data_IF_209390313186
#
_entry.id   IF_209390313186
#
_cell.length_a   1.000
_cell.length_b   1.000
_cell.length_c   1.000
_cell.angle_alpha   90.00
_cell.angle_beta   90.00
_cell.angle_gamma   90.00
#
_symmetry.space_group_name_H-M   'P 1'
#
loop_
_entity.id
_entity.type
_entity.pdbx_description
1 polymer ?
#
# COMPACT_ATOMS: atom_id res chain seq x y z
N UNK A 1 -18.57 16.63 67.11
CA UNK A 1 -18.10 15.74 67.10
C UNK A 1 -17.04 15.22 65.96
N UNK A 2 -15.68 15.73 65.54
CA UNK A 2 -15.07 15.04 65.00
C UNK A 2 -15.00 15.32 63.49
N UNK A 3 -14.72 15.82 62.06
CA UNK A 3 -13.93 15.95 61.18
C UNK A 3 -12.75 15.65 61.71
N UNK A 4 -11.91 14.38 60.60
CA UNK A 4 -10.80 14.28 60.25
C UNK A 4 -10.02 13.44 59.30
N UNK A 5 -9.36 14.38 58.43
CA UNK A 5 -8.72 14.34 57.51
C UNK A 5 -7.72 13.15 58.03
N UNK A 6 -6.81 12.31 56.41
CA UNK A 6 -6.11 11.74 56.43
C UNK A 6 -5.49 11.68 55.13
N UNK A 7 -3.89 12.07 55.10
CA UNK A 7 -3.62 12.94 53.48
C UNK A 7 -2.81 11.64 52.95
N UNK A 8 -2.39 12.57 51.62
CA UNK A 8 -1.94 11.32 50.61
C UNK A 8 -0.36 11.74 51.47
N UNK A 9 0.70 10.80 50.69
CA UNK A 9 2.05 10.72 50.75
C UNK A 9 2.52 10.23 49.52
N UNK A 10 3.39 11.06 48.71
CA UNK A 10 4.22 10.88 47.66
C UNK A 10 5.55 10.26 47.74
N UNK A 11 5.81 9.26 47.09
CA UNK A 11 6.95 8.18 47.05
C UNK A 11 8.07 9.03 45.99
N UNK A 12 8.89 9.53 46.70
CA UNK A 12 10.18 10.27 45.65
C UNK A 12 11.05 9.06 45.75
N UNK A 13 11.66 8.97 44.73
CA UNK A 13 12.77 8.08 43.85
C UNK A 13 13.71 8.33 44.01
N UNK A 14 14.99 8.51 44.66
CA UNK A 14 16.57 9.11 44.43
C UNK A 14 17.11 8.30 43.52
N UNK A 15 17.55 8.21 42.53
CA UNK A 15 18.65 8.06 41.18
C UNK A 15 20.10 8.10 42.50
N UNK A 16 20.62 7.66 42.82
CA UNK A 16 22.40 7.61 42.60
C UNK A 16 23.22 7.21 41.86
N UNK A 17 23.90 8.31 41.52
CA UNK A 17 25.14 7.97 40.41
C UNK A 17 26.06 6.88 41.01
N UNK A 18 26.54 5.46 40.44
CA UNK A 18 28.14 5.47 40.45
C UNK A 18 28.71 5.26 39.17
N UNK A 19 30.00 6.00 39.10
CA UNK A 19 30.82 5.86 37.84
C UNK A 19 31.99 4.82 38.26
N UNK A 20 32.66 4.52 37.50
CA UNK A 20 33.42 3.67 37.89
C UNK A 20 34.23 3.84 36.46
N UNK A 21 35.36 4.10 36.24
CA UNK A 21 36.55 4.10 35.54
C UNK A 21 37.42 3.03 36.05
N UNK A 22 38.22 2.24 35.02
CA UNK A 22 39.34 1.74 35.24
C UNK A 22 40.13 0.83 33.75
N UNK A 23 40.94 2.22 33.79
CA UNK A 23 42.35 1.54 32.59
C UNK A 23 43.34 0.85 32.99
N UNK A 24 43.64 -0.09 31.69
CA UNK A 24 44.49 -1.11 32.12
C UNK A 24 45.54 -1.36 30.71
N UNK A 25 46.36 -0.31 30.09
CA UNK A 25 47.35 -0.62 29.37
C UNK A 25 48.58 -1.72 29.73
N UNK A 26 49.09 -2.17 28.77
CA UNK A 26 50.36 -2.30 28.43
C UNK A 26 50.56 -3.24 27.57
N UNK A 27 51.50 -3.41 26.96
CA UNK A 27 51.92 -5.20 26.27
C UNK A 27 52.31 -4.86 24.60
N UNK A 28 53.48 -3.73 24.54
CA UNK A 28 54.18 -4.08 23.43
C UNK A 28 55.10 -5.27 23.73
N UNK A 29 54.90 -6.13 22.38
CA UNK A 29 56.25 -6.74 21.56
C UNK A 29 56.34 -6.70 20.02
N UNK A 30 57.96 -6.07 19.97
CA UNK A 30 58.19 -6.12 18.74
C UNK A 30 59.13 -7.46 18.16
N UNK A 31 59.56 -7.88 17.32
CA UNK A 31 60.31 -8.46 16.74
C UNK A 31 60.24 -8.62 15.31
N UNK A 32 61.51 -7.74 14.46
CA UNK A 32 61.60 -7.87 13.23
C UNK A 32 61.88 -9.01 12.43
N UNK A 33 61.73 -9.06 11.34
CA UNK A 33 62.29 -10.00 10.00
C UNK A 33 63.35 -11.07 10.14
N UNK A 34 63.45 -12.09 9.53
CA UNK A 34 64.64 -12.47 7.88
C UNK A 34 64.01 -13.54 8.03
N UNK A 35 64.09 -14.12 6.57
CA UNK A 35 64.38 -15.44 5.57
C UNK A 35 63.92 -16.48 5.41
N UNK A 36 63.19 -16.28 4.10
CA UNK A 36 63.63 -17.18 3.10
C UNK A 36 62.83 -19.02 2.95
N UNK A 37 62.51 -18.95 1.65
CA UNK A 37 62.07 -20.73 1.46
C UNK A 37 60.79 -21.29 2.02
N UNK A 38 59.83 -21.31 0.71
CA UNK A 38 59.18 -21.76 -0.10
C UNK A 38 58.61 -23.21 0.00
N UNK A 39 57.61 -23.43 0.38
CA UNK A 39 56.76 -24.68 -0.05
C UNK A 39 55.30 -24.40 -0.52
N UNK A 40 55.08 -24.41 -2.25
CA UNK A 40 53.74 -24.50 -2.81
C UNK A 40 52.92 -25.54 -2.00
N UNK A 41 51.67 -25.24 -1.09
CA UNK A 41 50.49 -25.84 -1.08
C UNK A 41 49.40 -24.95 -1.56
N UNK A 42 49.26 -25.80 -3.13
CA UNK A 42 47.86 -25.05 -3.21
C UNK A 42 46.36 -25.45 -2.53
N UNK A 43 46.11 -24.11 -2.15
CA UNK A 43 45.07 -23.69 -1.41
C UNK A 43 44.17 -23.12 -2.24
N UNK A 44 42.39 -23.29 -1.69
CA UNK A 44 41.29 -23.34 -2.40
C UNK A 44 41.17 -22.10 -2.95
N UNK A 45 40.96 -22.18 -4.17
CA UNK A 45 40.17 -20.83 -4.36
C UNK A 45 38.93 -20.55 -3.67
N UNK A 46 39.29 -19.44 -2.91
CA UNK A 46 38.08 -18.64 -2.17
C UNK A 46 37.41 -17.84 -3.28
N UNK A 47 36.32 -18.13 -3.20
CA UNK A 47 35.50 -17.04 -4.12
C UNK A 47 35.01 -16.39 -3.06
N UNK A 48 36.28 -14.88 -3.61
CA UNK A 48 36.12 -13.70 -2.63
C UNK A 48 34.15 -13.03 -3.16
N UNK A 49 33.61 -13.18 -2.31
CA UNK A 49 32.50 -12.85 -2.15
C UNK A 49 32.88 -11.42 -2.72
N UNK A 50 32.56 -10.98 -4.00
CA UNK A 50 31.67 -9.54 -4.25
C UNK A 50 30.95 -9.17 -2.93
N UNK A 51 31.43 -7.80 -2.35
CA UNK A 51 30.88 -7.22 -1.43
C UNK A 51 29.67 -6.83 -2.28
N UNK A 52 28.60 -6.96 -1.23
CA UNK A 52 26.67 -6.59 -2.32
C UNK A 52 26.87 -5.13 -3.18
N UNK A 53 26.48 -5.16 -4.03
CA UNK A 53 27.09 -3.84 -4.80
C UNK A 53 25.76 -3.88 -5.64
N UNK A 54 25.46 -2.54 -4.68
CA UNK A 54 23.75 -1.51 -5.39
C UNK A 54 24.43 -0.60 -6.58
N UNK A 55 23.55 -0.68 -7.63
CA UNK A 55 23.80 0.29 -8.98
C UNK A 55 22.74 0.45 -9.20
N UNK A 56 22.64 1.71 -9.46
CA UNK A 56 21.40 2.82 -9.28
C UNK A 56 21.09 3.44 -11.17
N UNK A 57 20.05 3.34 -12.03
CA UNK A 57 19.16 3.64 -13.22
C UNK A 57 18.73 4.52 -12.74
N UNK A 58 18.51 6.22 -12.85
CA UNK A 58 17.61 7.10 -13.09
C UNK A 58 16.95 6.65 -14.36
N UNK A 59 15.82 7.03 -14.49
CA UNK A 59 14.80 6.65 -16.07
C UNK A 59 14.02 7.89 -15.81
N UNK A 60 13.16 8.22 -16.73
CA UNK A 60 12.15 9.54 -16.95
C UNK A 60 11.10 8.63 -17.53
N UNK A 61 10.14 9.41 -17.35
CA UNK A 61 8.91 9.58 -17.51
C UNK A 61 7.86 8.44 -16.83
N UNK A 62 7.84 8.43 -15.73
CA UNK A 62 8.13 9.42 -14.16
C UNK A 62 9.64 9.29 -14.05
N UNK A 63 9.71 10.56 -13.53
CA UNK A 63 11.00 10.22 -12.72
C UNK A 63 11.63 9.22 -11.99
N UNK A 64 12.21 8.22 -11.97
CA UNK A 64 12.44 7.07 -11.25
C UNK A 64 13.78 6.73 -10.61
N UNK A 65 14.37 5.88 -9.83
CA UNK A 65 15.38 5.54 -9.28
C UNK A 65 15.10 4.05 -10.00
N UNK A 66 15.53 3.14 -10.42
CA UNK A 66 15.81 1.76 -10.47
C UNK A 66 17.21 1.57 -9.57
N UNK A 67 17.20 0.15 -8.37
CA UNK A 67 18.09 -0.02 -8.02
C UNK A 67 17.98 -1.44 -8.14
N UNK A 68 19.45 -1.84 -8.66
CA UNK A 68 19.42 -2.63 -8.79
C UNK A 68 20.81 -3.80 -7.69
N UNK A 69 20.51 -5.22 -7.39
CA UNK A 69 21.67 -5.74 -6.57
C UNK A 69 22.48 -6.76 -7.26
N UNK A 70 23.69 -6.57 -7.36
CA UNK A 70 24.53 -7.63 -8.68
C UNK A 70 24.17 -8.06 -9.94
N UNK A 71 23.05 -6.85 -10.79
CA UNK A 71 22.45 -6.49 -11.76
C UNK A 71 21.79 -7.53 -11.71
N UNK A 72 20.86 -7.53 -10.53
CA UNK A 72 19.41 -7.85 -10.99
C UNK A 72 18.67 -6.81 -10.33
N UNK A 73 17.37 -6.40 -10.80
CA UNK A 73 16.22 -5.42 -10.41
C UNK A 73 15.72 -6.15 -8.70
N UNK A 74 15.68 -4.66 -7.90
CA UNK A 74 15.32 -5.14 -6.60
C UNK A 74 14.14 -4.17 -5.99
N UNK A 75 14.11 -2.75 -6.64
CA UNK A 75 13.14 -2.16 -6.29
C UNK A 75 13.43 -0.77 -7.20
N UNK A 76 12.30 0.24 -7.65
CA UNK A 76 11.81 1.47 -8.43
C UNK A 76 11.19 2.24 -7.44
N UNK A 77 12.33 3.04 -7.09
CA UNK A 77 11.35 4.71 -6.52
C UNK A 77 11.15 5.37 -7.45
N UNK A 78 9.80 6.62 -7.13
CA UNK A 78 9.39 7.28 -8.60
C UNK A 78 9.36 8.78 -7.49
N UNK A 79 10.05 9.83 -8.08
CA UNK A 79 10.09 10.69 -7.37
C UNK A 79 8.59 11.48 -6.95
N UNK A 80 8.13 11.80 -5.96
CA UNK A 80 7.16 12.44 -5.28
C UNK A 80 6.35 11.06 -5.09
N UNK A 81 6.36 9.87 -4.83
CA UNK A 81 5.21 9.27 -4.09
C UNK A 81 6.11 8.46 -3.09
N UNK A 82 5.33 7.65 -2.48
CA UNK A 82 5.56 7.19 -1.15
C UNK A 82 5.70 5.72 -1.34
N UNK A 83 4.93 5.13 -2.63
CA UNK A 83 5.06 3.95 -2.94
C UNK A 83 6.56 3.46 -3.65
N UNK A 84 6.82 2.19 -3.29
CA UNK A 84 8.33 1.84 -3.56
C UNK A 84 7.99 0.27 -4.00
N UNK A 85 7.94 0.04 -5.90
CA UNK A 85 8.17 -1.53 -5.93
C UNK A 85 9.33 -2.00 -5.23
N UNK A 86 9.44 -3.31 -5.10
CA UNK A 86 10.48 -4.14 -4.70
C UNK A 86 9.98 -5.72 -5.36
N UNK A 87 11.47 -6.56 -5.51
CA UNK A 87 11.47 -7.80 -5.43
C UNK A 87 11.21 -8.19 -4.33
N UNK A 88 10.77 -9.87 -4.31
CA UNK A 88 10.73 -10.64 -3.58
C UNK A 88 9.85 -12.38 -3.87
N UNK A 89 9.84 -13.00 -2.64
CA UNK A 89 9.33 -14.07 -3.26
C UNK A 89 7.93 -13.88 -4.61
N UNK A 90 7.89 -15.37 -5.39
CA UNK A 90 6.38 -15.10 -5.48
C UNK A 90 5.51 -15.21 -5.11
N UNK A 91 3.93 -14.77 -5.19
CA UNK A 91 2.69 -15.15 -4.82
C UNK A 91 1.84 -15.38 -5.79
N UNK A 92 0.76 -15.92 -5.62
CA UNK A 92 -0.46 -15.45 -6.16
C UNK A 92 -1.21 -15.06 -5.37
N UNK A 93 -2.44 -14.23 -5.60
CA UNK A 93 -3.71 -13.51 -5.08
C UNK A 93 -4.54 -14.27 -6.05
N UNK A 94 -5.78 -14.82 -5.18
CA UNK A 94 -6.70 -15.35 -5.67
C UNK A 94 -7.87 -14.97 -4.98
N UNK A 95 -9.32 -14.70 -5.77
CA UNK A 95 -10.40 -14.76 -4.96
C UNK A 95 -11.68 -15.74 -5.92
N UNK A 96 -12.67 -16.22 -4.64
CA UNK A 96 -13.56 -17.35 -5.83
C UNK A 96 -14.71 -17.27 -4.76
N UNK A 97 -15.74 -16.76 -5.74
CA UNK A 97 -17.23 -16.10 -4.84
C UNK A 97 -18.02 -16.92 -6.04
N UNK A 98 -18.96 -16.76 -5.06
CA UNK A 98 -20.17 -17.94 -5.56
C UNK A 98 -21.31 -17.42 -5.64
N UNK A 99 -21.88 -16.52 -6.78
CA UNK A 99 -23.40 -15.94 -6.77
C UNK A 99 -24.31 -16.56 -8.20
N UNK A 100 -25.73 -16.91 -7.40
CA UNK A 100 -26.37 -17.16 -8.39
C UNK A 100 -25.73 -19.32 -8.67
N UNK A 101 -25.27 -19.55 -7.99
CA UNK A 101 -24.80 -20.88 -8.75
C UNK A 101 -23.69 -21.09 -9.80
N UNK A 102 -23.27 -19.26 -10.19
CA UNK A 102 -21.89 -19.17 -11.33
C UNK A 102 -20.80 -18.64 -10.23
N UNK A 103 -19.98 -19.32 -10.19
CA UNK A 103 -18.90 -19.55 -10.11
C UNK A 103 -17.97 -18.45 -10.60
N UNK A 104 -17.32 -17.32 -9.88
CA UNK A 104 -16.35 -16.31 -10.39
C UNK A 104 -15.09 -16.40 -9.21
N UNK A 105 -13.92 -16.23 -10.41
CA UNK A 105 -12.37 -16.76 -9.97
C UNK A 105 -11.81 -15.84 -10.65
N UNK A 106 -10.50 -15.16 -9.98
CA UNK A 106 -9.64 -14.30 -10.52
C UNK A 106 -8.52 -14.83 -9.70
N UNK A 107 -7.39 -14.58 -10.76
CA UNK A 107 -6.10 -14.77 -9.65
C UNK A 107 -4.90 -14.22 -10.54
N UNK A 108 -4.13 -13.36 -9.44
CA UNK A 108 -2.44 -12.61 -10.29
C UNK A 108 -1.70 -13.58 -9.74
N UNK A 109 -0.70 -14.08 -10.66
CA UNK A 109 0.89 -13.87 -9.54
C UNK A 109 1.98 -12.99 -10.53
N UNK A 110 2.73 -13.19 -8.96
CA UNK A 110 3.93 -12.26 -9.34
C UNK A 110 5.05 -12.35 -8.46
N UNK A 111 5.95 -11.42 -8.43
CA UNK A 111 7.19 -11.41 -7.41
C UNK A 111 7.44 -10.37 -7.19
N UNK A 112 6.22 -9.47 -7.45
CA UNK A 112 6.53 -7.79 -6.92
C UNK A 112 6.07 -7.51 -5.53
N UNK A 113 6.55 -7.03 -4.68
CA UNK A 113 5.84 -6.26 -3.27
C UNK A 113 5.97 -4.96 -3.47
N UNK A 114 4.89 -4.36 -2.67
CA UNK A 114 4.49 -2.86 -2.77
C UNK A 114 4.50 -2.38 -1.51
N UNK A 115 5.07 -0.93 -0.92
CA UNK A 115 5.79 -1.01 0.10
C UNK A 115 5.87 0.46 0.58
N UNK A 116 5.66 1.48 1.38
CA UNK A 116 5.32 2.65 1.79
C UNK A 116 6.48 3.41 2.20
N UNK A 117 6.84 4.34 1.73
CA UNK A 117 7.59 4.69 2.59
C UNK A 117 7.33 6.14 3.66
N UNK A 118 8.41 6.65 4.39
CA UNK A 118 8.10 7.44 5.82
C UNK A 118 7.64 8.60 5.44
N UNK A 119 7.50 9.47 3.77
CA UNK A 119 7.96 10.72 2.78
C UNK A 119 8.12 10.06 1.68
N UNK A 120 7.67 11.23 1.06
CA UNK A 120 7.58 10.92 -0.67
C UNK A 120 9.39 10.60 -1.14
N UNK A 121 9.41 9.84 -1.72
CA UNK A 121 10.55 10.09 -2.30
C UNK A 121 11.25 11.53 -3.04
N UNK A 122 12.14 11.45 -2.88
CA UNK A 122 12.77 12.52 -3.80
C UNK A 122 14.09 11.92 -4.56
N UNK A 123 15.41 11.99 -4.43
CA UNK A 123 16.09 11.72 -5.38
C UNK A 123 17.46 10.77 -4.43
N UNK A 124 17.51 10.01 -3.23
CA UNK A 124 18.45 9.33 -2.61
C UNK A 124 17.51 8.67 -1.72
N UNK A 125 18.27 6.70 -2.48
CA UNK A 125 17.99 5.68 -1.52
C UNK A 125 18.11 5.84 -0.32
N UNK A 126 17.19 5.54 0.54
CA UNK A 126 17.74 5.05 1.98
C UNK A 126 17.84 3.51 1.99
N UNK A 127 19.06 3.32 1.98
CA UNK A 127 19.73 1.75 1.77
C UNK A 127 19.17 1.01 3.04
N UNK A 128 19.47 1.79 4.24
CA UNK A 128 18.75 0.64 5.81
C UNK A 128 17.31 0.75 5.28
N UNK A 129 16.13 1.44 4.58
CA UNK A 129 14.64 1.06 4.72
C UNK A 129 14.53 -0.12 3.53
N UNK A 130 15.52 0.43 2.19
CA UNK A 130 15.61 -1.01 1.27
C UNK A 130 15.95 -2.16 1.93
N UNK A 131 17.02 -2.17 2.77
CA UNK A 131 17.47 -3.77 3.13
C UNK A 131 16.65 -4.65 4.15
N UNK A 132 15.34 -3.83 4.90
CA UNK A 132 14.84 -3.89 6.23
C UNK A 132 13.56 -4.62 5.17
N UNK A 133 12.99 -3.33 4.20
CA UNK A 133 11.78 -3.87 3.17
C UNK A 133 12.00 -5.16 2.32
N UNK A 134 13.29 -5.01 1.53
CA UNK A 134 14.07 -6.45 1.42
C UNK A 134 14.06 -8.02 2.20
N UNK A 135 14.32 -7.62 3.46
CA UNK A 135 13.78 -8.65 4.14
C UNK A 135 12.88 -8.94 4.87
N UNK A 136 11.87 -7.84 5.04
CA UNK A 136 10.63 -7.90 5.28
C UNK A 136 9.79 -9.23 4.14
N UNK A 137 10.22 -8.46 2.68
CA UNK A 137 9.43 -9.69 1.49
C UNK A 137 9.69 -10.92 1.76
N UNK A 138 11.30 -11.18 2.33
CA UNK A 138 11.83 -12.56 2.34
C UNK A 138 11.11 -13.49 3.41
N UNK A 139 10.79 -12.82 4.77
CA UNK A 139 9.70 -13.30 5.60
C UNK A 139 8.14 -13.30 5.24
N UNK A 140 7.82 -12.73 3.75
CA UNK A 140 7.06 -12.88 3.69
C UNK A 140 5.64 -12.14 4.44
N UNK A 141 6.46 -10.87 5.24
CA UNK A 141 5.51 -9.84 5.93
C UNK A 141 4.66 -8.96 4.82
N UNK A 142 2.98 -8.70 5.43
CA UNK A 142 2.08 -8.25 4.54
C UNK A 142 2.73 -7.09 3.98
N UNK A 143 2.56 -7.07 3.13
CA UNK A 143 2.71 -5.61 2.07
C UNK A 143 1.42 -4.84 1.39
N UNK A 144 1.27 -3.87 1.34
CA UNK A 144 0.00 -3.05 0.44
C UNK A 144 -1.00 -4.16 -0.45
N UNK A 145 -0.50 -5.21 -0.88
CA UNK A 145 -1.45 -5.90 -1.88
C UNK A 145 -1.82 -7.00 -0.90
N UNK A 146 -1.28 -7.35 -0.20
CA UNK A 146 -1.33 -8.43 1.26
C UNK A 146 -3.01 -7.71 2.06
N UNK A 147 -2.46 -6.47 2.27
CA UNK A 147 -3.01 -5.78 3.21
C UNK A 147 -4.38 -5.67 2.38
N UNK A 148 -4.40 -5.31 1.28
CA UNK A 148 -5.77 -5.24 0.26
C UNK A 148 -6.74 -6.29 0.39
N UNK A 149 -5.73 -7.69 0.28
CA UNK A 149 -6.83 -9.36 0.21
C UNK A 149 -7.45 -9.19 1.80
N UNK A 150 -7.07 -8.49 2.77
CA UNK A 150 -7.07 -8.26 4.47
C UNK A 150 -9.14 -8.28 4.19
N UNK A 151 -9.68 -7.87 3.48
CA UNK A 151 -11.18 -7.14 3.26
C UNK A 151 -11.86 -7.52 2.53
N UNK A 152 -11.55 -8.99 1.37
CA UNK A 152 -12.48 -9.13 0.64
C UNK A 152 -13.64 -10.15 1.18
N UNK A 153 -14.42 -10.26 0.80
CA UNK A 153 -15.48 -11.59 0.76
C UNK A 153 -15.06 -12.45 1.70
N UNK A 154 -15.46 -12.72 2.82
CA UNK A 154 -15.20 -13.88 3.45
C UNK A 154 -13.75 -13.79 4.75
N UNK A 155 -12.92 -12.59 4.16
CA UNK A 155 -11.62 -11.95 4.69
C UNK A 155 -11.60 -12.55 7.00
N UNK A 156 -10.90 -12.90 7.04
CA UNK A 156 -11.06 -13.36 8.42
C UNK A 156 -10.83 -11.87 9.52
N UNK A 157 -11.34 -11.78 10.34
CA UNK A 157 -10.84 -10.58 11.31
C UNK A 157 -9.61 -10.49 11.97
N UNK A 158 -9.00 -9.34 11.95
CA UNK A 158 -7.43 -9.50 12.45
C UNK A 158 -7.65 -8.27 13.07
N UNK A 159 -7.41 -8.40 14.50
CA UNK A 159 -7.61 -7.72 15.82
C UNK A 159 -6.27 -6.88 16.03
N UNK A 160 -5.97 -5.91 16.68
CA UNK A 160 -4.74 -5.00 17.16
C UNK A 160 -5.41 -4.30 18.44
N UNK A 161 -5.01 -4.73 20.12
CA UNK A 161 -5.22 -3.98 20.74
C UNK A 161 -6.84 -3.67 20.93
N UNK A 162 -7.54 -4.74 20.62
CA UNK A 162 -8.75 -5.13 20.77
C UNK A 162 -10.17 -4.42 19.86
N UNK A 163 -9.24 -3.64 18.77
CA UNK A 163 -9.74 -3.25 17.67
C UNK A 163 -9.95 -4.03 16.29
N UNK A 164 -10.79 -4.37 15.96
CA UNK A 164 -10.99 -4.89 14.31
C UNK A 164 -10.36 -4.26 13.35
N UNK A 165 -9.21 -4.31 12.71
CA UNK A 165 -8.14 -3.44 12.22
C UNK A 165 -8.58 -4.48 10.41
N UNK A 166 -8.94 -5.36 10.15
CA UNK A 166 -9.18 -5.73 9.09
C UNK A 166 -10.22 -7.19 9.21
N UNK A 167 -10.61 -7.55 7.84
CA UNK A 167 -11.43 -8.71 7.89
C UNK A 167 -12.90 -8.27 6.63
N UNK A 168 -13.83 -9.19 6.70
CA UNK A 168 -14.71 -8.74 5.85
C UNK A 168 -15.03 -7.70 5.71
N UNK A 169 -15.39 -6.79 4.62
CA UNK A 169 -15.87 -5.12 4.60
C UNK A 169 -17.09 -5.14 3.61
N UNK A 170 -18.11 -4.30 4.15
CA UNK A 170 -19.22 -4.09 3.58
C UNK A 170 -18.85 -2.74 2.23
N UNK A 171 -20.01 -2.35 1.04
CA UNK A 171 -19.51 -1.66 0.70
C UNK A 171 -19.55 -0.01 1.45
N UNK A 172 -21.15 -0.38 2.04
CA UNK A 172 -21.78 0.68 2.70
C UNK A 172 -23.16 0.57 3.42
N UNK A 173 -24.30 1.00 4.06
CA UNK A 173 -25.34 0.51 4.59
C UNK A 173 -26.43 0.75 2.98
N UNK A 174 -27.44 -0.32 2.87
CA UNK A 174 -28.46 -0.33 2.40
C UNK A 174 -28.79 1.19 1.95
N UNK A 175 -29.94 1.39 1.06
CA UNK A 175 -30.30 2.52 0.51
C UNK A 175 -31.78 2.35 1.12
N UNK A 176 -32.27 3.48 2.52
CA UNK A 176 -33.31 3.39 3.37
C UNK A 176 -34.56 3.50 1.95
N UNK A 177 -34.73 3.81 0.87
CA UNK A 177 -36.00 3.93 -0.36
C UNK A 177 -35.70 3.40 -1.06
N UNK A 178 -34.50 2.29 -1.42
CA UNK A 178 -34.19 1.20 -2.40
C UNK A 178 -33.24 0.06 -2.02
N UNK A 179 -34.00 -0.83 -1.38
CA UNK A 179 -32.82 -1.88 -0.82
C UNK A 179 -31.86 -3.02 -1.71
N UNK A 180 -32.35 -2.52 -2.91
CA UNK A 180 -31.51 -2.80 -3.83
C UNK A 180 -29.64 -2.32 -4.10
N UNK A 181 -30.02 -1.27 -3.57
CA UNK A 181 -28.79 -0.08 -3.65
C UNK A 181 -28.02 -0.11 -2.34
N UNK A 182 -26.71 0.20 -2.17
CA UNK A 182 -25.90 0.57 -1.63
C UNK A 182 -25.22 2.11 -1.23
N UNK A 183 -25.54 3.25 0.02
CA UNK A 183 -24.97 4.15 -0.30
C UNK A 183 -23.76 3.99 -0.26
N UNK A 184 -22.74 5.47 -0.79
CA UNK A 184 -21.48 5.58 -0.74
C UNK A 184 -21.15 6.89 0.33
N UNK A 185 -19.92 6.87 1.08
CA UNK A 185 -19.83 7.48 2.00
C UNK A 185 -18.75 6.70 2.83
N UNK A 186 -18.78 5.96 3.31
CA UNK A 186 -17.75 4.71 3.88
C UNK A 186 -16.50 5.18 4.02
N UNK A 187 -15.84 5.70 4.77
CA UNK A 187 -14.32 5.48 5.19
C UNK A 187 -13.65 4.71 6.16
N UNK A 188 -12.54 4.92 6.43
CA UNK A 188 -11.77 3.99 7.22
C UNK A 188 -11.74 3.83 8.65
N UNK A 189 -12.20 5.13 9.00
CA UNK A 189 -12.79 5.21 9.89
C UNK A 189 -13.93 4.96 10.67
N UNK A 190 -14.83 4.46 9.89
CA UNK A 190 -15.97 4.00 9.73
C UNK A 190 -16.05 2.83 10.09
N UNK A 191 -15.54 2.01 9.19
CA UNK A 191 -14.89 0.60 9.04
C UNK A 191 -14.70 0.48 10.29
N UNK A 192 -13.44 0.86 10.90
CA UNK A 192 -12.71 0.78 12.08
C UNK A 192 -14.08 0.94 13.60
N UNK A 193 -14.79 2.06 13.56
CA UNK A 193 -16.05 2.25 14.23
C UNK A 193 -15.50 4.01 15.51
N UNK A 194 -14.43 3.87 15.18
CA UNK A 194 -13.44 5.08 15.52
C UNK A 194 -13.55 6.83 15.10
N UNK A 195 -13.72 8.07 15.88
CA UNK A 195 -13.30 8.96 15.56
C UNK A 195 -11.61 9.24 14.64
N UNK A 196 -11.50 9.95 13.76
CA UNK A 196 -10.24 10.14 13.44
C UNK A 196 -9.91 12.26 13.41
N UNK A 197 -9.07 12.09 13.72
CA UNK A 197 -8.54 13.48 13.29
C UNK A 197 -7.95 13.45 12.43
N UNK A 198 -7.92 14.38 11.55
CA UNK A 198 -7.02 14.80 10.26
C UNK A 198 -6.58 15.90 10.83
N UNK A 199 -5.02 15.90 11.33
CA UNK A 199 -4.31 17.04 11.51
C UNK A 199 -3.95 17.74 11.09
N UNK A 200 -4.40 18.04 9.68
CA UNK A 200 -4.04 18.54 8.68
C UNK A 200 -4.93 20.15 8.56
N UNK A 201 -6.72 19.11 9.16
CA UNK A 201 -7.74 20.21 8.64
C UNK A 201 -7.90 20.81 10.00
N UNK A 202 -7.55 20.66 11.21
CA UNK A 202 -7.86 20.27 12.67
C UNK A 202 -9.28 19.88 12.64
N UNK A 203 -9.48 19.13 12.30
CA UNK A 203 -11.32 18.37 11.97
C UNK A 203 -10.99 16.88 12.32
N UNK A 204 -12.14 16.57 13.73
CA UNK A 204 -12.03 15.10 13.85
C UNK A 204 -13.71 14.83 13.50
N UNK A 205 -13.61 13.47 12.26
CA UNK A 205 -14.39 13.21 11.71
C UNK A 205 -15.04 11.69 13.09
N UNK A 206 -16.43 11.75 13.33
CA UNK A 206 -16.50 10.20 13.49
C UNK A 206 -17.08 9.50 12.85
N UNK A 207 -17.11 8.01 13.13
CA UNK A 207 -17.34 7.38 12.73
C UNK A 207 -18.98 6.67 12.18
N UNK A 208 -19.65 7.07 11.22
CA UNK A 208 -21.26 6.67 11.13
C UNK A 208 -21.72 4.90 11.94
N UNK A 209 -22.48 5.21 12.80
CA UNK A 209 -22.89 3.88 12.98
C UNK A 209 -23.49 3.09 12.39
N UNK A 210 -23.79 3.44 11.14
CA UNK A 210 -24.63 2.81 10.21
C UNK A 210 -23.45 2.13 9.25
N UNK A 211 -22.47 2.68 8.98
CA UNK A 211 -21.36 2.07 8.55
C UNK A 211 -19.84 1.41 8.93
N UNK A 212 -20.27 1.09 10.26
CA UNK A 212 -19.60 0.28 10.72
C UNK A 212 -19.29 -1.04 10.12
N UNK A 213 -17.91 -1.51 9.67
CA UNK A 213 -17.23 -2.43 8.71
C UNK A 213 -17.53 -2.16 7.45
N UNK A 214 -17.93 -0.71 7.02
CA UNK A 214 -18.28 -0.36 5.79
C UNK A 214 -16.91 0.24 4.96
N UNK A 215 -16.45 -0.07 3.61
CA UNK A 215 -15.05 0.39 3.07
C UNK A 215 -15.77 1.02 1.85
N UNK A 216 -16.47 2.39 1.06
CA UNK A 216 -16.41 2.37 -0.42
C UNK A 216 -15.21 2.52 -0.97
N UNK A 217 -15.26 2.54 -2.10
CA UNK A 217 -14.22 2.50 -3.39
C UNK A 217 -12.75 3.25 -2.80
N UNK A 218 -12.68 4.56 -2.15
CA UNK A 218 -12.43 5.30 -1.54
C UNK A 218 -11.43 5.02 -0.08
N UNK A 219 -12.66 4.82 0.59
CA UNK A 219 -12.56 4.80 1.70
C UNK A 219 -11.62 3.26 1.93
N UNK A 220 -11.46 2.40 1.13
CA UNK A 220 -11.20 1.15 0.93
C UNK A 220 -9.75 1.55 0.29
N UNK A 221 -9.29 2.50 -0.13
CA UNK A 221 -8.05 3.15 -0.71
C UNK A 221 -7.15 4.16 0.75
N UNK A 222 -7.75 4.41 1.15
CA UNK A 222 -7.49 4.76 2.52
C UNK A 222 -7.57 4.87 3.71
N UNK A 223 -8.03 3.25 3.66
CA UNK A 223 -7.53 2.26 4.86
C UNK A 223 -6.15 1.32 4.58
N UNK A 224 -6.18 1.21 3.63
CA UNK A 224 -4.72 0.64 2.94
C UNK A 224 -3.66 1.29 2.90
N UNK A 225 -3.51 2.62 2.63
CA UNK A 225 -2.35 3.47 2.33
C UNK A 225 -2.32 4.32 3.70
N UNK A 226 -3.39 4.77 4.29
CA UNK A 226 -3.16 6.13 5.03
C UNK A 226 -3.33 5.05 6.42
N UNK A 227 -4.07 3.82 6.93
CA UNK A 227 -4.03 3.48 8.04
C UNK A 227 -3.39 2.08 8.35
N UNK A 228 -3.73 1.48 7.54
CA UNK A 228 -2.78 0.19 7.49
C UNK A 228 -0.89 0.20 7.66
N UNK A 229 -0.32 -0.67 7.96
CA UNK A 229 1.40 -0.42 8.02
C UNK A 229 1.88 -2.16 6.79
N UNK A 230 2.66 -1.12 5.82
CA UNK A 230 3.59 -2.14 5.37
C UNK A 230 4.67 -2.43 6.03
N UNK A 231 5.23 -1.85 6.55
CA UNK A 231 6.11 -2.13 6.64
C UNK A 231 6.50 -2.54 8.89
N UNK A 232 5.34 -3.24 9.37
CA UNK A 232 4.58 -3.93 10.52
C UNK A 232 5.80 -4.61 11.08
N UNK A 233 6.38 -4.13 12.47
CA UNK A 233 7.58 -4.62 12.81
C UNK A 233 8.55 -3.97 12.89
N UNK A 234 8.93 -2.97 11.86
CA UNK A 234 9.90 -1.86 11.64
C UNK A 234 9.28 -0.73 12.37
N UNK A 235 10.13 0.07 13.00
CA UNK A 235 9.64 1.25 13.33
C UNK A 235 9.78 2.52 12.28
N UNK A 236 8.83 2.24 11.25
CA UNK A 236 8.75 3.71 10.54
C UNK A 236 7.74 3.69 10.54
N UNK A 237 7.17 5.01 10.05
CA UNK A 237 5.83 6.30 10.00
C UNK A 237 5.71 5.69 8.10
N UNK A 238 5.02 4.41 8.24
CA UNK A 238 4.92 4.22 6.79
C UNK A 238 3.52 4.18 6.18
N UNK A 239 2.69 5.49 6.61
CA UNK A 239 1.26 6.01 6.34
C UNK A 239 1.23 6.91 5.42
N UNK A 240 0.72 6.77 4.26
CA UNK A 240 0.32 8.00 3.34
C UNK A 240 -0.74 8.37 4.14
N UNK A 241 0.15 9.85 4.37
CA UNK A 241 -1.01 11.08 5.16
C UNK A 241 -2.42 11.06 4.33
N UNK A 242 -3.24 11.13 6.08
CA UNK A 242 -4.85 11.18 5.41
C UNK A 242 -4.89 12.95 5.30
N UNK A 243 -6.28 13.33 4.98
CA UNK A 243 -6.74 14.76 5.11
C UNK A 243 -8.38 14.64 4.58
N UNK A 244 -9.23 15.29 4.83
CA UNK A 244 -10.15 15.37 5.05
C UNK A 244 -11.03 16.19 3.78
N UNK A 245 -10.52 17.17 3.63
CA UNK A 245 -10.08 18.48 2.38
C UNK A 245 -9.77 18.50 1.60
N UNK A 246 -9.79 18.86 0.26
CA UNK A 246 -8.69 18.84 -0.38
C UNK A 246 -8.21 20.60 -0.29
N UNK A 247 -6.54 20.44 -0.42
CA UNK A 247 -5.45 21.86 -0.25
C UNK A 247 -4.84 22.27 -1.28
N UNK A 248 -4.40 23.04 -1.48
CA UNK A 248 -3.42 23.69 -2.49
C UNK A 248 -2.15 22.91 -2.32
N UNK A 249 -2.08 22.43 -1.07
CA UNK A 249 -0.25 21.82 -0.36
C UNK A 249 -0.40 20.50 -1.10
N UNK A 250 -1.54 19.69 -1.60
CA UNK A 250 -1.18 18.37 -1.66
C UNK A 250 0.13 17.63 -0.79
N UNK A 251 -0.89 17.58 0.82
CA UNK A 251 0.28 17.06 1.65
C UNK A 251 -0.51 15.92 2.08
N UNK A 252 -1.73 15.08 1.64
CA UNK A 252 -2.38 14.16 1.88
C UNK A 252 -3.35 13.49 0.65
N UNK A 253 -3.55 12.11 1.17
CA UNK A 253 -4.48 11.77 0.41
C UNK A 253 -6.00 12.01 0.87
N UNK A 254 -7.02 13.62 0.17
CA UNK A 254 -8.74 13.37 0.08
C UNK A 254 -9.43 12.21 0.11
N UNK A 255 -10.72 12.63 0.10
CA UNK A 255 -11.66 11.53 0.59
C UNK A 255 -12.03 10.83 -0.20
N UNK A 256 -12.61 11.65 -1.32
CA UNK A 256 -13.23 11.49 -2.68
C UNK A 256 -12.39 10.48 -3.69
N UNK A 257 -12.86 9.83 -4.36
CA UNK A 257 -12.05 9.14 -5.47
C UNK A 257 -11.69 10.12 -7.28
N UNK A 258 -12.33 11.34 -7.03
CA UNK A 258 -11.81 12.67 -7.97
C UNK A 258 -10.88 13.88 -7.35
N UNK A 259 -11.15 13.92 -5.74
CA UNK A 259 -10.07 14.64 -5.16
C UNK A 259 -8.40 13.62 -5.13
N UNK A 260 -8.98 12.70 -4.96
CA UNK A 260 -7.68 11.55 -4.49
C UNK A 260 -6.48 11.91 -6.30
N UNK A 261 -7.24 11.63 -7.13
CA UNK A 261 -6.72 11.96 -8.21
C UNK A 261 -6.18 13.29 -8.66
N UNK A 262 -6.93 14.39 -8.46
CA UNK A 262 -6.80 15.99 -8.92
C UNK A 262 -5.73 16.39 -7.53
N UNK A 263 -5.55 16.52 -6.26
CA UNK A 263 -5.54 16.90 -4.79
C UNK A 263 -4.26 15.86 -4.07
N UNK A 264 -4.31 14.98 -4.25
CA UNK A 264 -3.90 13.81 -3.64
C UNK A 264 -2.58 14.11 -4.01
N UNK A 265 -1.53 13.28 -3.32
CA UNK A 265 0.05 12.94 -3.37
C UNK A 265 0.03 12.46 -3.87
N UNK A 266 1.79 12.45 -4.27
CA UNK A 266 1.95 11.39 -5.41
C UNK A 266 2.77 11.81 -6.86
N UNK A 267 2.46 10.86 -7.70
CA UNK A 267 2.85 11.21 -8.82
C UNK A 267 2.34 10.55 -10.11
N UNK A 268 1.21 11.57 -10.59
CA UNK A 268 0.39 11.22 -12.30
C UNK A 268 0.72 10.29 -12.90
N UNK A 269 0.68 9.19 -13.11
CA UNK A 269 0.91 7.96 -14.45
C UNK A 269 0.50 8.09 -15.55
N UNK A 270 -1.06 8.25 -15.29
CA UNK A 270 -1.77 8.48 -16.75
C UNK A 270 -2.71 9.31 -16.11
N UNK A 271 -2.60 10.93 -17.06
CA UNK A 271 -3.35 11.85 -17.17
C UNK A 271 -4.99 11.29 -17.08
N UNK A 272 -6.16 11.99 -16.63
CA UNK A 272 -7.28 11.82 -17.02
C UNK A 272 -7.25 13.17 -18.80
N UNK A 273 -7.46 12.46 -19.52
CA UNK A 273 -7.85 12.89 -20.88
C UNK A 273 -9.29 13.29 -21.23
N UNK A 274 -10.02 13.14 -20.53
CA UNK A 274 -11.65 12.89 -20.54
C UNK A 274 -12.35 11.65 -21.39
N UNK A 275 -11.43 10.93 -21.76
CA UNK A 275 -11.91 9.83 -22.95
C UNK A 275 -11.21 8.27 -22.39
N UNK A 276 -11.52 7.08 -22.50
CA UNK A 276 -10.31 6.00 -22.38
C UNK A 276 -9.09 5.76 -22.52
N UNK A 277 -8.33 5.91 -21.06
CA UNK A 277 -6.77 5.50 -21.03
C UNK A 277 -6.68 3.79 -22.01
N UNK A 278 -5.66 3.80 -22.74
CA UNK A 278 -5.06 2.83 -23.65
C UNK A 278 -3.53 2.82 -23.53
N UNK A 279 -3.39 3.94 -22.61
CA UNK A 279 -1.26 3.68 -22.87
C UNK A 279 -1.09 3.26 -21.21
N UNK A 280 -0.54 1.62 -21.35
CA UNK A 280 -0.73 1.17 -19.97
C UNK A 280 1.17 1.48 -19.32
N UNK A 281 1.67 1.99 -20.01
CA UNK A 281 3.44 1.72 -20.73
C UNK A 281 3.81 2.20 -19.18
N UNK A 282 3.55 3.18 -18.54
CA UNK A 282 3.82 3.93 -17.19
C UNK A 282 3.07 3.09 -15.60
N UNK A 283 1.98 2.49 -16.07
CA UNK A 283 1.58 1.57 -14.87
C UNK A 283 2.55 0.12 -14.05
N UNK A 284 2.78 0.52 -12.91
CA UNK A 284 3.41 -0.68 -11.73
C UNK A 284 2.00 -0.90 -11.39
N UNK A 285 2.24 -2.00 -11.08
CA UNK A 285 1.75 -2.56 -9.09
C UNK A 285 1.89 -2.16 -8.12
N UNK A 286 0.50 -1.72 -7.83
CA UNK A 286 0.20 -0.42 -6.39
C UNK A 286 -0.33 0.89 -7.03
N UNK A 287 -0.13 1.16 -8.34
CA UNK A 287 -1.00 2.74 -8.78
C UNK A 287 -2.34 2.44 -8.63
N UNK A 288 -2.80 3.41 -8.35
CA UNK A 288 -4.28 3.92 -7.83
C UNK A 288 -4.96 3.93 -9.33
N UNK A 289 -5.67 3.53 -9.96
CA UNK A 289 -6.54 3.49 -11.31
C UNK A 289 -8.10 4.33 -10.78
N UNK A 290 -8.14 5.10 -11.58
CA UNK A 290 -9.20 6.02 -11.87
C UNK A 290 -10.15 5.62 -12.75
N UNK A 291 -11.58 5.36 -12.65
CA UNK A 291 -12.88 5.71 -13.53
C UNK A 291 -13.79 6.58 -13.50
N UNK A 292 -14.24 6.62 -14.81
CA UNK A 292 -16.15 7.45 -14.99
C UNK A 292 -16.39 6.15 -14.99
N UNK A 293 -17.21 5.73 -13.89
CA UNK A 293 -17.83 4.25 -13.90
C UNK A 293 -19.23 4.57 -13.56
N UNK A 294 -19.71 5.77 -13.45
CA UNK A 294 -21.29 6.32 -13.41
C UNK A 294 -21.63 6.00 -15.17
N UNK A 295 -22.45 5.27 -15.21
CA UNK A 295 -22.76 4.98 -16.92
C UNK A 295 -24.37 5.87 -17.04
N UNK A 296 -24.59 6.76 -15.82
CA UNK A 296 -26.13 7.63 -15.12
C UNK A 296 -26.08 8.89 -15.88
N UNK A 297 -25.05 9.04 -16.60
CA UNK A 297 -24.87 10.59 -16.89
C UNK A 297 -25.10 11.97 -16.09
N UNK A 298 -25.06 11.50 -15.16
CA UNK A 298 -25.71 12.52 -14.09
C UNK A 298 -24.68 13.52 -13.76
N UNK A 299 -23.36 13.17 -13.50
CA UNK A 299 -21.83 13.58 -12.96
C UNK A 299 -21.16 14.21 -13.88
N UNK A 300 -21.62 13.82 -15.19
CA UNK A 300 -20.39 14.23 -16.49
C UNK A 300 -19.59 12.78 -16.80
N UNK A 301 -17.88 13.04 -16.98
CA UNK A 301 -17.47 12.49 -17.60
C UNK A 301 -16.13 12.43 -15.97
N UNK A 302 -16.53 13.07 -14.66
CA UNK A 302 -15.35 13.18 -13.44
C UNK A 302 -15.62 11.89 -13.01
N UNK A 303 -14.51 11.58 -12.71
CA UNK A 303 -13.63 10.69 -11.59
C UNK A 303 -14.69 10.15 -10.94
N UNK A 304 -15.20 8.95 -10.54
CA UNK A 304 -16.75 8.48 -9.71
C UNK A 304 -16.02 7.15 -8.76
N UNK A 305 -15.18 6.54 -9.54
CA UNK A 305 -14.05 5.37 -9.09
C UNK A 305 -12.68 5.26 -8.56
N UNK A 306 -12.07 4.73 -7.90
CA UNK A 306 -10.80 4.10 -7.62
C UNK A 306 -10.80 2.89 -7.09
N UNK A 307 -9.50 2.41 -7.91
CA UNK A 307 -8.82 1.05 -7.27
C UNK A 307 -7.70 0.95 -7.23
N UNK A 308 -7.03 -0.20 -7.00
CA UNK A 308 -5.24 -0.29 -7.02
C UNK A 308 -5.46 -1.62 -8.34
N UNK A 309 -4.41 -1.07 -8.99
CA UNK A 309 -3.63 -1.79 -10.20
C UNK A 309 -2.84 -3.24 -9.38
N UNK A 310 -2.86 -4.38 -9.32
CA UNK A 310 -2.53 -5.34 -8.97
C UNK A 310 -1.56 -6.31 -9.32
N UNK A 311 -1.49 -6.65 -10.93
CA UNK A 311 -0.90 -6.72 -12.01
C UNK A 311 -1.59 -7.43 -12.91
N UNK A 312 -0.77 -8.55 -13.66
CA UNK A 312 -1.61 -9.08 -14.93
C UNK A 312 -2.19 -10.42 -14.40
N UNK A 313 -3.46 -10.71 -15.07
CA UNK A 313 -3.80 -12.00 -14.39
C UNK A 313 -3.48 -12.94 -15.19
N UNK A 314 -4.09 -14.45 -15.24
CA UNK A 314 -3.70 -15.90 -15.85
C UNK A 314 -3.97 -15.60 -17.14
N UNK A 315 -4.91 -14.57 -17.83
CA UNK A 315 -5.33 -14.74 -19.05
C UNK A 315 -4.51 -13.35 -19.64
N UNK A 316 -3.82 -13.00 -18.75
CA UNK A 316 -2.65 -11.73 -19.31
C UNK A 316 -3.46 -10.04 -19.48
N UNK A 317 -4.79 -10.32 -18.84
CA UNK A 317 -5.45 -8.93 -18.70
C UNK A 317 -4.63 -8.05 -17.28
N UNK A 318 -4.74 -6.49 -17.48
CA UNK A 318 -4.67 -5.75 -16.12
C UNK A 318 -5.45 -5.79 -15.81
N UNK A 319 -5.27 -6.58 -13.61
CA UNK A 319 -6.10 -7.20 -13.28
C UNK A 319 -5.79 -5.51 -11.90
N UNK A 320 -7.17 -4.99 -11.33
CA UNK A 320 -7.11 -3.95 -9.98
C UNK A 320 -8.40 -4.55 -8.98
N UNK A 321 -7.89 -4.44 -7.80
CA UNK A 321 -8.89 -4.45 -6.76
C UNK A 321 -9.22 -3.24 -6.07
N UNK A 322 -10.75 -3.22 -6.26
CA UNK A 322 -11.92 -2.03 -5.53
C UNK A 322 -13.07 -2.30 -5.04
N UNK A 323 -13.64 -1.36 -3.88
CA UNK A 323 -14.41 -2.21 -3.07
C UNK A 323 -15.81 -1.60 -4.04
N UNK A 324 -16.56 -2.73 -4.57
CA UNK A 324 -17.91 -1.66 -5.11
C UNK A 324 -19.38 -2.35 -4.75
N UNK A 325 -20.38 -1.71 -4.97
CA UNK A 325 -21.91 -1.56 -4.69
C UNK A 325 -22.04 -2.83 -4.81
N UNK A 326 -21.92 -3.39 -5.68
CA UNK A 326 -22.95 -4.96 -6.24
C UNK A 326 -22.50 -5.98 -5.75
N UNK A 327 -21.09 -6.05 -4.97
CA UNK A 327 -20.32 -7.48 -4.24
C UNK A 327 -20.88 -6.83 -3.32
N UNK A 328 -21.13 -5.80 -2.52
CA UNK A 328 -20.81 -5.27 -1.17
C UNK A 328 -19.67 -5.40 -0.58
N UNK A 329 -18.25 -4.81 -1.50
CA UNK A 329 -17.33 -4.27 -0.64
C UNK A 329 -16.16 -4.89 -1.75
N UNK A 330 -14.94 -4.72 -1.21
CA UNK A 330 -13.21 -5.11 -1.76
C UNK A 330 -13.73 -6.38 -2.76
N UNK A 331 -13.22 -6.08 -3.94
CA UNK A 331 -12.66 -7.64 -4.84
C UNK A 331 -11.88 -6.92 -6.24
N UNK A 332 -11.40 -7.74 -6.20
CA UNK A 332 -10.34 -7.83 -7.68
C UNK A 332 -11.47 -8.75 -8.69
N UNK A 333 -12.34 -9.80 -8.61
CA UNK A 333 -13.12 -10.75 -9.04
C UNK A 333 -14.28 -10.11 -10.25
N UNK A 334 -15.20 -10.63 -10.74
CA UNK A 334 -15.35 -10.39 -12.05
C UNK A 334 -16.48 -10.35 -12.01
N UNK A 335 -17.44 -10.68 -10.73
CA UNK A 335 -19.11 -10.36 -10.92
C UNK A 335 -19.19 -8.71 -10.95
N UNK A 336 -20.60 -8.65 -11.48
CA UNK A 336 -21.27 -7.05 -12.26
C UNK A 336 -20.62 -5.95 -12.53
N UNK A 337 -19.18 -6.65 -12.98
CA UNK A 337 -18.34 -5.71 -13.50
C UNK A 337 -16.73 -6.43 -13.72
N UNK A 338 -16.27 -7.19 -14.73
CA UNK A 338 -14.77 -7.06 -14.77
C UNK A 338 -13.68 -6.46 -14.58
N UNK A 339 -12.78 -6.87 -13.39
CA UNK A 339 -12.07 -5.90 -12.88
C UNK A 339 -10.70 -6.43 -13.44
N UNK A 340 -10.40 -5.57 -14.86
CA UNK A 340 -9.78 -5.37 -15.89
C UNK A 340 -9.62 -3.92 -16.74
N UNK A 341 -8.43 -3.89 -16.73
CA UNK A 341 -8.49 -2.32 -17.05
C UNK A 341 -8.17 -2.54 -19.01
N UNK A 342 -8.36 -3.56 -19.06
CA UNK A 342 -7.43 -3.79 -21.15
C UNK A 342 -8.91 -5.32 -21.54
N UNK A 343 -10.21 -5.38 -20.67
CA UNK A 343 -10.27 -6.44 -21.64
C UNK A 343 -11.97 -6.25 -22.62
N UNK A 344 -11.77 -6.68 -23.41
CA UNK A 344 -12.48 -6.43 -24.73
C UNK A 344 -13.03 -7.54 -25.19
N UNK A 345 -14.84 -7.55 -25.23
CA UNK A 345 -15.77 -8.37 -25.60
C UNK A 345 -16.01 -8.51 -27.07
N UNK A 346 -15.90 -9.66 -27.53
CA UNK A 346 -16.74 -9.46 -29.08
C UNK A 346 -17.89 -10.38 -29.01
N UNK A 347 -18.82 -9.54 -29.70
CA UNK A 347 -20.12 -10.53 -29.87
C UNK A 347 -21.18 -10.15 -31.00
N UNK A 348 -21.08 -10.98 -32.08
CA UNK A 348 -21.93 -10.54 -33.64
C UNK A 348 -20.72 -9.71 -34.21
N UNK A 349 -19.75 -10.20 -34.46
CA UNK A 349 -18.38 -9.21 -34.95
C UNK A 349 -18.20 -7.52 -34.36
N UNK A 350 -18.90 -7.26 -33.54
CA UNK A 350 -18.67 -6.21 -32.81
C UNK A 350 -18.10 -6.28 -31.38
N UNK A 351 -16.38 -5.92 -31.50
CA UNK A 351 -15.62 -5.37 -30.41
C UNK A 351 -15.93 -4.64 -29.44
N UNK A 352 -16.48 -4.53 -28.23
CA UNK A 352 -16.76 -3.60 -27.33
C UNK A 352 -15.73 -3.92 -25.72
N UNK A 353 -15.19 -2.72 -25.05
CA UNK A 353 -14.22 -2.74 -24.10
C UNK A 353 -15.52 -3.61 -23.07
N UNK A 354 -15.20 -3.78 -22.02
CA UNK A 354 -15.68 -3.94 -20.72
C UNK A 354 -16.13 -2.70 -19.64
N UNK A 355 -16.65 -2.59 -19.05
CA UNK A 355 -17.69 -1.83 -18.15
C UNK A 355 -15.81 -0.86 -17.85
N UNK A 356 -15.61 -1.62 -17.20
CA UNK A 356 -14.22 -0.55 -16.53
C UNK A 356 -12.85 -0.66 -17.18
N UNK A 357 -12.52 -1.20 -18.42
CA UNK A 357 -11.42 -0.86 -19.45
C UNK A 357 -12.54 0.06 -20.22
N UNK A 358 -14.24 0.64 -20.27
CA UNK A 358 -14.12 1.84 -20.87
C UNK A 358 -14.54 3.11 -19.88
N UNK A 359 -14.28 2.55 -18.40
CA UNK A 359 -14.40 3.57 -17.55
C UNK A 359 -13.18 4.28 -17.45
N UNK A 360 -11.90 3.41 -17.57
CA UNK A 360 -10.45 3.40 -17.44
C UNK A 360 -10.27 4.84 -17.74
N UNK A 361 -9.75 6.13 -16.56
CA UNK A 361 -9.42 7.39 -17.09
C UNK A 361 -7.73 7.52 -16.90
N UNK A 362 -7.58 7.56 -15.67
CA UNK A 362 -6.00 7.69 -14.92
C UNK A 362 -5.66 7.05 -13.99
N UNK A 363 -4.13 7.44 -13.72
CA UNK A 363 -3.75 6.22 -12.80
C UNK A 363 -2.89 7.67 -11.82
N UNK A 364 -2.34 7.10 -11.05
CA UNK A 364 -1.68 7.67 -10.04
C UNK A 364 -0.33 7.04 -9.00
N UNK A 365 0.42 7.19 -8.61
CA UNK A 365 1.66 6.56 -7.70
C UNK A 365 1.29 7.22 -6.27
N UNK A 366 0.97 6.74 -5.03
CA UNK A 366 1.14 7.16 -4.53
C UNK A 366 2.21 7.37 -4.07
#
# INVERSE_FOLDING_TARGET
MNQKNINMTAARINFSLIALMAILSIGISSCEESGVTGYTTTDASSKRVQPDTYTYRTLSNPTRIEVMKNRVWVATFTEGSYTVILSGPSRTFSETVTIDNKLYDASVAHSTWVRTLPAPFADSVDLKWLKDALSANNLERPDILSIAMDYIDGASDIYANNLRIAGDADYGPLDPNDSTKRLEGSDFNDYLGLAWNYSYDNYTDNAESDQIGSLDCSGFMRMIWGYRHSMSGYRYSDRVPLKHETTSSFVGMPRKSYEIFEDGVGTVIIANSGSQATNFAGLQIGDLVFFDADTSGTDGSRIDHVGMYIGIDDDGYRRFISSRKKINGPTMGDYAGVSLLDRYFTKNGVTTPSTYTKAFRAARRL
#
